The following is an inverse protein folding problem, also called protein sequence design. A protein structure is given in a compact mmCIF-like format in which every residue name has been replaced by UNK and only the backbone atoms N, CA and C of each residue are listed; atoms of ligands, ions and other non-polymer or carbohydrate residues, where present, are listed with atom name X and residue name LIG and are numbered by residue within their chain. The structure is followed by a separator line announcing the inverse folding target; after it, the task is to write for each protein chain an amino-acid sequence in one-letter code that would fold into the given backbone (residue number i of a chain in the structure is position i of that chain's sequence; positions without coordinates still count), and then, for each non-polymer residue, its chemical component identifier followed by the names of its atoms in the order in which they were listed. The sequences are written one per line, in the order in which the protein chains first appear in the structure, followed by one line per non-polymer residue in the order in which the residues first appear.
data_IF_817852037553
#
_entry.id   IF_817852037553
#
_cell.length_a   1.000
_cell.length_b   1.000
_cell.length_c   1.000
_cell.angle_alpha   90.00
_cell.angle_beta   90.00
_cell.angle_gamma   90.00
#
_symmetry.space_group_name_H-M   'P 1'
#
loop_
_entity.id
_entity.type
_entity.pdbx_description
1 polymer ?
#
# COMPACT_ATOMS: atom_id res chain seq x y z
N UNK A 1 16.64 11.43 45.79
CA UNK A 1 16.74 11.40 44.67
C UNK A 1 15.29 10.47 44.02
N UNK A 2 14.41 11.27 42.82
CA UNK A 2 13.19 11.26 42.82
C UNK A 2 13.35 10.13 41.42
N UNK A 3 12.96 8.95 41.37
CA UNK A 3 13.23 8.19 40.29
C UNK A 3 11.74 8.85 39.12
N UNK A 4 12.23 9.59 38.28
CA UNK A 4 11.90 10.21 37.04
C UNK A 4 11.10 8.88 36.16
N UNK A 5 9.99 7.95 36.85
CA UNK A 5 9.07 7.54 36.13
C UNK A 5 8.86 8.22 34.98
N UNK A 6 9.10 7.69 34.11
CA UNK A 6 9.37 8.34 32.05
C UNK A 6 7.60 7.66 32.03
N UNK A 7 7.06 8.44 31.91
CA UNK A 7 5.65 7.75 31.35
C UNK A 7 5.53 6.85 29.86
N UNK A 8 4.98 5.74 30.24
CA UNK A 8 5.18 4.94 29.40
C UNK A 8 4.31 5.12 28.17
N UNK A 9 5.28 5.57 27.34
CA UNK A 9 4.88 5.76 25.60
C UNK A 9 2.97 4.23 25.83
N UNK A 10 2.48 5.66 24.94
CA UNK A 10 1.29 4.92 24.71
C UNK A 10 1.50 3.84 23.47
N UNK A 11 0.53 2.38 23.10
CA UNK A 11 0.72 1.87 22.29
C UNK A 11 0.79 1.89 20.52
N UNK A 12 1.41 1.85 19.84
CA UNK A 12 1.57 2.28 18.20
C UNK A 12 0.93 1.48 17.72
N UNK A 13 0.40 0.06 17.76
CA UNK A 13 -0.26 -0.78 17.43
C UNK A 13 -1.76 -0.57 16.61
N UNK A 14 -2.29 0.73 17.08
CA UNK A 14 -3.54 0.83 16.42
C UNK A 14 -3.43 2.02 15.34
N UNK A 15 -2.53 2.66 15.28
CA UNK A 15 -2.05 3.56 14.43
C UNK A 15 -1.04 3.06 12.97
N UNK A 16 -0.49 1.86 13.73
CA UNK A 16 -0.01 0.59 12.47
C UNK A 16 -1.15 0.15 11.52
N UNK A 17 -1.64 -0.44 12.45
CA UNK A 17 -3.32 -1.11 11.92
C UNK A 17 -4.15 0.10 10.95
N UNK A 18 -4.03 1.02 11.27
CA UNK A 18 -4.80 2.24 10.66
C UNK A 18 -3.87 2.31 9.30
N UNK A 19 -2.59 2.82 9.40
CA UNK A 19 -1.73 3.08 7.93
C UNK A 19 -1.95 1.65 7.17
N UNK A 20 -1.72 0.67 7.73
CA UNK A 20 -2.12 -0.51 6.86
C UNK A 20 -2.93 -1.07 6.47
N UNK A 21 -4.16 -0.46 6.71
CA UNK A 21 -5.53 -0.89 6.52
C UNK A 21 -5.95 0.32 5.41
N UNK A 22 -5.70 1.79 5.25
CA UNK A 22 -5.41 2.61 3.88
C UNK A 22 -4.50 1.94 3.13
N UNK A 23 -2.81 1.85 3.45
CA UNK A 23 -2.40 1.22 2.18
C UNK A 23 -3.27 -0.04 1.40
N UNK A 24 -3.73 -1.09 2.64
CA UNK A 24 -4.52 -1.83 1.36
C UNK A 24 -5.37 -1.44 0.98
N UNK A 25 -6.45 -0.35 1.09
CA UNK A 25 -7.22 -0.02 0.23
C UNK A 25 -6.69 0.73 -0.75
N UNK A 26 -5.72 1.50 -1.02
CA UNK A 26 -5.15 2.23 -2.03
C UNK A 26 -4.82 1.50 -2.89
N UNK A 27 -4.46 0.10 -2.91
CA UNK A 27 -3.88 -1.50 -3.95
C UNK A 27 -4.90 -1.69 -4.23
N UNK A 28 -6.00 -2.28 -3.37
CA UNK A 28 -6.95 -3.22 -3.81
C UNK A 28 -8.36 -2.40 -4.04
N UNK A 29 -8.85 -1.43 -3.28
CA UNK A 29 -9.84 -0.79 -4.30
C UNK A 29 -9.59 -0.43 -5.82
N UNK A 30 -10.73 -0.82 -6.32
CA UNK A 30 -10.00 -0.05 -7.80
C UNK A 30 -10.39 1.46 -8.47
N UNK A 31 -9.37 1.66 -8.91
CA UNK A 31 -8.94 2.82 -9.59
C UNK A 31 -8.01 3.43 -8.44
N UNK A 32 -8.41 3.26 -6.60
CA UNK A 32 -7.49 3.65 -5.96
C UNK A 32 -6.08 3.46 -6.18
N UNK A 33 -6.06 2.61 -6.74
CA UNK A 33 -4.15 2.35 -7.32
C UNK A 33 -3.24 3.16 -7.89
N UNK A 34 -4.31 3.86 -8.69
CA UNK A 34 -3.95 5.57 -9.19
C UNK A 34 -3.20 6.32 -8.44
N UNK A 35 -3.86 6.21 -7.50
CA UNK A 35 -3.29 6.96 -6.03
C UNK A 35 -1.88 6.68 -5.69
N UNK A 36 -1.60 5.37 -5.80
CA UNK A 36 -0.14 4.79 -5.90
C UNK A 36 0.76 5.09 -6.93
N UNK A 37 -0.15 5.05 -7.98
CA UNK A 37 1.07 4.97 -9.05
C UNK A 37 1.32 6.67 -9.69
N UNK A 38 0.58 7.59 -8.54
CA UNK A 38 1.18 8.98 -8.55
C UNK A 38 2.03 8.98 -7.72
N UNK A 39 3.60 9.07 -7.96
CA UNK A 39 4.55 9.10 -6.84
C UNK A 39 4.70 7.95 -5.89
N UNK A 40 4.13 7.19 -5.50
CA UNK A 40 3.69 6.18 -4.45
C UNK A 40 3.04 7.18 -3.15
N UNK A 41 1.86 8.20 -3.61
CA UNK A 41 1.23 9.12 -2.90
C UNK A 41 0.10 8.20 -1.57
N UNK A 42 -0.55 6.95 -2.15
CA UNK A 42 -1.21 6.06 -1.09
C UNK A 42 -0.39 5.71 -0.04
N UNK A 43 1.00 5.03 -0.56
CA UNK A 43 2.29 5.15 0.75
C UNK A 43 2.08 5.70 1.71
N UNK A 44 2.86 6.97 1.02
CA UNK A 44 2.95 8.30 1.88
C UNK A 44 2.18 8.71 2.72
N UNK A 45 1.06 8.73 2.03
CA UNK A 45 -0.28 9.36 2.76
C UNK A 45 -0.92 7.97 4.36
N UNK A 46 -0.53 7.06 3.43
CA UNK A 46 -1.23 5.81 4.60
C UNK A 46 -0.06 6.34 5.93
N UNK A 47 1.15 6.56 5.83
CA UNK A 47 2.04 6.28 7.18
C UNK A 47 2.01 7.63 7.52
N UNK A 48 1.42 9.03 6.69
CA UNK A 48 1.29 10.38 7.42
C UNK A 48 0.15 10.14 8.85
N UNK A 49 -0.98 9.59 7.61
CA UNK A 49 -1.91 9.21 8.62
C UNK A 49 -1.71 8.63 9.98
N UNK A 50 -1.05 7.30 9.66
CA UNK A 50 -0.54 6.72 11.28
C UNK A 50 -0.14 7.67 11.69
N UNK A 51 1.15 8.12 11.47
CA UNK A 51 1.61 9.37 12.39
C UNK A 51 0.88 10.40 12.93
N UNK A 52 -0.15 11.08 11.52
CA UNK A 52 -1.41 12.03 12.63
C UNK A 52 -1.77 11.48 13.52
N UNK A 53 -2.61 9.91 13.16
CA UNK A 53 -3.34 9.51 14.04
C UNK A 53 -3.29 9.55 15.61
N UNK A 54 -1.50 9.15 15.45
CA UNK A 54 -1.02 8.91 17.01
C UNK A 54 -0.39 9.80 17.81
N UNK A 55 -0.33 10.80 17.04
CA UNK A 55 -0.15 12.07 17.32
C UNK A 55 -1.39 13.00 18.09
N UNK A 56 -2.59 12.93 17.15
CA UNK A 56 -3.61 13.37 17.87
C UNK A 56 -4.46 12.44 18.73
N UNK A 57 -3.88 11.82 18.61
CA UNK A 57 -4.79 10.30 19.75
C UNK A 57 -4.39 10.56 21.03
N UNK A 58 -2.76 10.36 21.67
CA UNK A 58 -2.32 10.79 22.48
C UNK A 58 -1.30 11.73 23.09
N UNK A 59 -1.81 12.97 21.82
CA UNK A 59 -1.05 14.23 21.87
C UNK A 59 0.00 14.49 22.04
N UNK A 60 0.87 13.54 22.00
CA UNK A 60 2.38 13.25 21.95
C UNK A 60 3.23 14.07 20.43
N UNK A 61 4.54 14.26 20.19
CA UNK A 61 5.31 14.99 19.25
C UNK A 61 6.18 13.40 19.28
N UNK A 62 6.18 13.06 17.83
CA UNK A 62 6.72 12.17 17.59
C UNK A 62 8.43 12.51 16.83
N UNK A 63 9.24 12.68 17.25
CA UNK A 63 10.84 12.65 16.49
C UNK A 63 10.55 12.05 15.11
N UNK A 64 11.62 12.66 14.24
CA UNK A 64 11.53 12.36 12.47
C UNK A 64 12.02 10.70 12.18
N UNK A 65 12.95 10.01 13.73
CA UNK A 65 13.33 8.91 13.58
C UNK A 65 11.77 7.94 13.88
N UNK A 66 10.94 8.41 14.90
CA UNK A 66 10.44 7.79 15.05
C UNK A 66 8.89 7.87 14.36
N UNK A 67 8.65 9.01 13.64
CA UNK A 67 7.94 8.75 12.84
C UNK A 67 8.24 8.54 11.25
N UNK A 68 9.31 7.90 11.01
CA UNK A 68 9.67 7.04 9.89
C UNK A 68 9.34 5.87 10.22
N UNK A 69 10.08 5.02 11.47
CA UNK A 69 9.62 3.59 11.82
C UNK A 69 8.13 3.12 11.68
N UNK A 70 7.46 4.49 12.23
CA UNK A 70 5.96 4.55 12.51
C UNK A 70 5.30 3.91 10.85
N UNK A 71 5.92 5.07 10.21
CA UNK A 71 5.21 4.56 9.05
C UNK A 71 5.92 3.65 8.21
N UNK A 72 6.75 3.31 8.26
CA UNK A 72 7.50 2.13 7.71
C UNK A 72 7.29 0.81 8.06
N UNK A 73 6.66 0.55 9.66
CA UNK A 73 6.17 -0.48 9.90
C UNK A 73 4.51 -0.82 9.34
N UNK A 74 3.99 0.18 9.46
CA UNK A 74 2.33 0.33 9.04
C UNK A 74 2.96 0.45 7.51
N UNK A 75 3.99 0.73 6.66
CA UNK A 75 3.82 -0.04 5.21
C UNK A 75 4.06 -1.25 4.74
N UNK A 76 5.08 -1.49 5.48
CA UNK A 76 5.66 -3.43 5.62
C UNK A 76 4.15 -3.94 5.75
N UNK A 77 3.45 -3.86 6.91
CA UNK A 77 2.32 -4.37 6.88
C UNK A 77 1.27 -4.49 6.24
N UNK A 78 1.00 -2.93 5.64
CA UNK A 78 -0.09 -3.04 4.53
C UNK A 78 0.16 -2.96 3.31
N UNK A 79 1.96 -3.15 2.79
CA UNK A 79 2.40 -4.15 1.39
C UNK A 79 1.84 -5.37 1.59
N UNK A 80 2.06 -6.14 3.18
CA UNK A 80 1.76 -7.31 3.53
C UNK A 80 0.27 -7.97 3.31
N UNK A 81 -0.61 -7.40 3.80
CA UNK A 81 -1.48 -7.26 3.71
C UNK A 81 -2.11 -7.45 2.25
N UNK A 82 -1.72 -6.62 1.23
CA UNK A 82 -1.85 -6.06 0.18
C UNK A 82 -1.54 -7.17 -0.85
N UNK A 83 -0.28 -7.95 -0.36
CA UNK A 83 0.27 -9.04 -1.43
C UNK A 83 -0.79 -10.50 -1.55
N UNK A 84 -1.21 -10.52 0.64
CA UNK A 84 -2.08 -11.54 0.47
C UNK A 84 -3.61 -11.58 0.10
N UNK A 85 -3.76 -10.27 0.15
CA UNK A 85 -5.23 -9.58 -0.35
C UNK A 85 -5.39 -10.20 -2.01
N UNK A 86 -4.99 -9.79 -2.06
CA UNK A 86 -4.12 -9.42 -4.12
C UNK A 86 -4.47 -11.12 -4.53
N UNK A 87 -3.53 -11.67 -3.65
CA UNK A 87 -3.51 -13.04 -4.11
C UNK A 87 -5.17 -13.66 -3.80
N UNK A 88 -5.88 -13.37 -2.85
CA UNK A 88 -6.99 -14.08 -2.52
C UNK A 88 -8.15 -13.58 -3.09
N UNK A 89 -8.30 -12.44 -3.55
CA UNK A 89 -8.87 -11.82 -4.84
C UNK A 89 -8.68 -12.53 -6.03
N UNK A 90 -7.74 -12.42 -6.48
CA UNK A 90 -7.41 -13.37 -8.09
C UNK A 90 -7.71 -14.71 -7.79
N UNK A 91 -7.77 -15.54 -6.91
CA UNK A 91 -7.98 -16.94 -6.16
C UNK A 91 -9.18 -17.03 -6.38
N UNK A 92 -10.21 -16.31 -6.09
CA UNK A 92 -11.65 -16.00 -5.63
C UNK A 92 -12.51 -15.84 -6.47
N UNK A 93 -12.27 -14.49 -6.62
CA UNK A 93 -12.98 -14.09 -7.73
C UNK A 93 -12.53 -13.58 -8.94
N UNK A 94 -10.87 -13.91 -9.76
CA UNK A 94 -10.80 -13.64 -10.99
C UNK A 94 -9.97 -11.62 -10.80
N UNK A 95 -10.36 -11.14 -9.62
CA UNK A 95 -9.73 -9.82 -9.38
C UNK A 95 -8.25 -9.54 -9.39
N UNK A 96 -7.77 -8.78 -10.40
CA UNK A 96 -6.14 -8.70 -10.05
C UNK A 96 -6.03 -6.94 -9.42
N UNK A 97 -5.57 -6.62 -8.36
CA UNK A 97 -5.47 -5.03 -7.93
C UNK A 97 -4.83 -4.30 -8.98
N UNK A 98 -5.50 -3.35 -9.21
CA UNK A 98 -4.64 -2.34 -10.18
C UNK A 98 -4.85 -2.52 -11.95
N UNK A 99 -5.36 -3.73 -12.29
CA UNK A 99 -5.57 -3.82 -13.56
C UNK A 99 -6.28 -3.14 -14.23
N UNK A 100 -7.72 -2.60 -13.38
CA UNK A 100 -8.61 -1.53 -13.76
C UNK A 100 -7.66 -0.02 -14.15
N UNK A 101 -6.60 0.38 -12.98
CA UNK A 101 -5.65 1.48 -13.18
C UNK A 101 -5.02 1.51 -14.30
N UNK A 102 -4.41 0.50 -14.48
CA UNK A 102 -3.74 -0.22 -16.21
C UNK A 102 -4.32 0.15 -16.83
N UNK A 103 -5.44 -0.49 -17.26
CA UNK A 103 -5.92 -0.27 -18.29
C UNK A 103 -6.70 1.26 -18.83
N UNK A 104 -7.24 2.08 -17.64
CA UNK A 104 -7.18 3.56 -17.56
C UNK A 104 -6.11 4.20 -18.25
N UNK A 105 -5.07 3.79 -17.54
CA UNK A 105 -3.90 4.69 -18.09
C UNK A 105 -3.26 4.09 -19.81
N UNK A 106 -3.67 3.32 -20.29
CA UNK A 106 -3.72 2.45 -21.04
C UNK A 106 -4.38 3.29 -22.08
N UNK A 107 -6.00 3.39 -21.80
CA UNK A 107 -6.67 4.13 -23.10
C UNK A 107 -6.43 5.94 -22.81
N UNK A 108 -5.87 6.50 -21.80
CA UNK A 108 -5.66 7.76 -22.07
C UNK A 108 -4.47 7.83 -22.81
N UNK A 109 -3.40 7.34 -22.20
CA UNK A 109 -1.72 7.07 -23.43
C UNK A 109 -2.51 7.07 -25.25
N UNK A 110 -3.37 5.51 -25.30
CA UNK A 110 -3.81 5.88 -26.65
C UNK A 110 -4.32 6.60 -27.19
N UNK A 111 -4.98 7.80 -26.46
CA UNK A 111 -6.20 8.75 -26.74
C UNK A 111 -4.83 10.22 -26.96
N UNK A 112 -3.73 9.84 -26.11
CA UNK A 112 -2.58 11.18 -26.05
C UNK A 112 -1.81 11.16 -27.60
N UNK A 113 -1.06 9.89 -27.64
CA UNK A 113 -0.44 9.22 -28.67
C UNK A 113 -0.52 7.53 -29.06
N UNK A 114 -0.77 7.37 -30.03
CA UNK A 114 -0.45 5.79 -30.33
C UNK A 114 0.52 5.19 -30.25
N UNK A 115 1.80 5.93 -30.70
CA UNK A 115 3.35 5.48 -30.23
C UNK A 115 3.10 5.22 -28.79
N UNK A 116 3.57 6.29 -27.98
CA UNK A 116 3.33 6.00 -26.71
C UNK A 116 2.47 4.77 -25.71
N UNK A 117 1.28 4.37 -26.66
CA UNK A 117 0.88 3.67 -26.06
C UNK A 117 1.38 2.15 -26.00
N UNK A 118 2.35 1.87 -26.84
CA UNK A 118 2.56 0.58 -26.87
C UNK A 118 3.51 -0.08 -25.62
N UNK A 119 3.98 0.82 -25.32
CA UNK A 119 4.47 -0.01 -23.89
C UNK A 119 3.80 -0.58 -23.08
N UNK A 120 2.34 0.53 -22.38
CA UNK A 120 1.23 0.26 -21.65
C UNK A 120 0.25 -0.76 -21.92
N UNK A 121 0.49 -1.16 -23.47
CA UNK A 121 -0.28 -2.50 -24.04
C UNK A 121 0.62 -3.42 -23.88
N UNK A 122 1.55 -3.20 -24.01
CA UNK A 122 2.88 -4.88 -23.18
C UNK A 122 2.71 -5.31 -21.94
N UNK A 123 2.53 -3.80 -20.93
CA UNK A 123 2.30 -4.24 -19.50
C UNK A 123 1.37 -4.78 -19.23
N UNK A 124 0.17 -4.38 -20.40
CA UNK A 124 -1.25 -4.65 -19.52
C UNK A 124 -1.33 -6.49 -19.96
N UNK A 125 -0.66 -6.69 -21.43
CA UNK A 125 -0.75 -7.86 -21.80
C UNK A 125 -0.09 -8.72 -20.77
N UNK A 126 1.34 -8.58 -20.58
CA UNK A 126 1.91 -9.27 -19.70
C UNK A 126 1.43 -9.07 -18.24
N UNK A 127 0.33 -8.51 -17.97
CA UNK A 127 -0.20 -8.74 -16.30
C UNK A 127 -1.37 -9.13 -16.31
N UNK A 128 -2.09 -9.03 -17.47
CA UNK A 128 -3.21 -9.87 -17.92
C UNK A 128 -3.13 -11.64 -18.33
N UNK A 129 -1.56 -12.14 -18.46
CA UNK A 129 -1.50 -13.25 -18.78
C UNK A 129 -2.31 -14.49 -17.53
N UNK A 130 -2.40 -15.46 -17.65
CA UNK A 130 -2.94 -16.26 -16.40
C UNK A 130 -1.58 -16.56 -15.48
N UNK A 131 -1.53 -16.58 -14.30
CA UNK A 131 -0.34 -17.09 -13.60
C UNK A 131 -0.56 -17.83 -12.46
N UNK A 132 -0.10 -19.05 -12.84
CA UNK A 132 -0.31 -20.19 -11.70
C UNK A 132 0.59 -19.85 -10.82
N UNK A 133 0.15 -19.26 -9.69
CA UNK A 133 0.88 -18.51 -8.13
C UNK A 133 0.40 -19.30 -6.88
N UNK A 134 1.67 -20.68 -6.47
CA UNK A 134 0.90 -21.17 -5.16
C UNK A 134 1.50 -20.11 -3.94
N UNK A 135 0.54 -20.85 -2.93
CA UNK A 135 0.75 -20.26 -2.04
C UNK A 135 2.61 -20.32 -1.17
N UNK A 136 2.88 -21.09 -1.62
CA UNK A 136 4.74 -21.21 -1.25
C UNK A 136 5.34 -20.15 -1.86
N UNK A 137 5.29 -19.73 -3.25
CA UNK A 137 5.61 -18.85 -3.87
C UNK A 137 5.43 -17.21 -3.36
N UNK A 138 3.94 -17.18 -2.69
CA UNK A 138 3.81 -16.09 -2.29
C UNK A 138 4.24 -15.56 -1.15
N UNK A 139 4.26 -16.83 -0.21
CA UNK A 139 5.33 -16.56 1.03
C UNK A 139 6.84 -16.66 0.74
N UNK A 140 6.91 -16.45 -0.23
CA UNK A 140 8.71 -16.26 -0.63
C UNK A 140 8.39 -15.29 -1.02
N UNK A 141 8.05 -14.53 -1.72
CA UNK A 141 7.98 -13.14 -2.10
C UNK A 141 7.68 -11.91 -1.36
N UNK A 142 7.33 -12.82 0.00
CA UNK A 142 7.60 -11.54 1.21
C UNK A 142 8.54 -11.64 2.43
N UNK A 143 9.17 -12.71 2.10
CA UNK A 143 10.88 -13.15 3.03
C UNK A 143 11.76 -12.37 2.54
#
# INVERSE_FOLDING_TARGET
MGIDVVPARPSKATAIALGAALLLLTITVPYLALINAFLFAGIILSGSAAAWYYIMRHQVRLSYSESFVLGGISGFFGGALSVLAGFLLESWFGYVPGLESLKLLVDWATRMDAGDAETFRQMLALVSAPKEISLADLIISML
#
